data_IF_211700458123
#
_entry.id   IF_211700458123
#
_cell.length_a   1.000
_cell.length_b   1.000
_cell.length_c   1.000
_cell.angle_alpha   90.00
_cell.angle_beta   90.00
_cell.angle_gamma   90.00
#
_symmetry.space_group_name_H-M   'P 1'
#
loop_
_entity.id
_entity.type
_entity.pdbx_description
1 polymer ?
#
# COMPACT_ATOMS: atom_id res chain seq x y z
N UNK A 1 47.87 28.85 -13.85
CA UNK A 1 48.05 28.01 -12.63
C UNK A 1 47.78 28.67 -11.07
N UNK A 2 46.55 28.13 -11.69
CA UNK A 2 46.09 28.71 -10.10
C UNK A 2 45.92 27.21 -9.68
N UNK A 3 46.18 26.79 -8.09
CA UNK A 3 45.46 25.21 -7.36
C UNK A 3 44.75 26.01 -6.40
N UNK A 4 43.28 25.04 -6.89
CA UNK A 4 41.83 24.97 -5.87
C UNK A 4 42.10 24.56 -4.71
N UNK A 5 42.00 24.99 -3.89
CA UNK A 5 42.59 24.33 -2.46
C UNK A 5 40.67 24.09 -2.04
N UNK A 6 40.81 22.80 -2.19
CA UNK A 6 39.82 21.70 -1.58
C UNK A 6 39.29 22.44 0.39
N UNK A 7 38.17 22.56 0.70
CA UNK A 7 38.07 22.80 2.13
C UNK A 7 38.14 21.32 3.24
N UNK A 8 38.85 22.16 3.87
CA UNK A 8 39.39 20.75 4.76
C UNK A 8 37.92 20.64 5.66
N UNK A 9 37.84 18.87 5.76
CA UNK A 9 37.36 18.63 6.91
C UNK A 9 37.82 18.55 8.47
N UNK A 10 36.63 19.39 8.75
CA UNK A 10 36.90 20.31 10.43
C UNK A 10 35.73 18.91 11.21
N UNK A 11 36.08 17.63 11.58
CA UNK A 11 35.32 17.41 12.48
C UNK A 11 36.02 16.19 13.17
N UNK A 12 37.45 16.29 13.29
CA UNK A 12 37.80 14.92 14.19
C UNK A 12 38.95 15.66 15.12
N UNK A 13 38.48 15.98 16.17
CA UNK A 13 39.38 15.94 17.49
C UNK A 13 39.43 14.59 18.34
N UNK A 14 40.69 13.95 17.91
CA UNK A 14 40.82 12.88 18.18
C UNK A 14 40.77 12.16 19.92
N UNK A 15 40.68 13.70 20.70
CA UNK A 15 40.31 13.59 22.43
C UNK A 15 39.03 13.51 22.68
N UNK A 16 37.94 13.57 21.46
CA UNK A 16 36.74 13.83 22.39
C UNK A 16 36.26 12.09 22.29
N UNK A 17 36.58 11.57 23.43
CA UNK A 17 35.65 10.48 23.90
C UNK A 17 34.12 10.20 24.36
N UNK A 18 33.12 9.41 24.39
CA UNK A 18 31.94 9.71 24.20
C UNK A 18 31.60 10.00 26.07
N UNK A 19 32.68 9.84 27.03
CA UNK A 19 32.63 10.52 27.99
C UNK A 19 32.90 12.14 28.36
N UNK A 20 33.62 12.29 27.76
CA UNK A 20 33.83 13.96 27.59
C UNK A 20 32.75 14.49 26.76
N UNK A 21 32.40 14.01 25.98
CA UNK A 21 30.93 14.46 25.33
C UNK A 21 29.74 14.44 26.37
N UNK A 22 29.45 13.60 27.16
CA UNK A 22 28.45 13.06 27.53
C UNK A 22 28.68 14.54 28.99
N UNK A 23 30.25 14.31 29.67
CA UNK A 23 29.94 15.43 30.32
C UNK A 23 29.92 16.84 30.03
N UNK A 24 30.20 17.54 28.98
CA UNK A 24 30.17 18.53 28.25
C UNK A 24 28.08 19.10 28.23
N UNK A 25 27.80 17.98 27.51
CA UNK A 25 26.29 18.04 27.79
C UNK A 25 25.97 18.39 28.97
N UNK A 26 25.98 17.46 29.79
CA UNK A 26 25.27 18.04 30.95
C UNK A 26 25.54 18.79 31.94
N UNK A 27 26.90 19.35 31.87
CA UNK A 27 27.11 20.63 32.35
C UNK A 27 26.54 22.00 31.30
N UNK A 28 26.30 21.66 30.24
CA UNK A 28 25.26 23.02 29.71
C UNK A 28 24.09 22.89 29.46
N UNK A 29 23.30 21.59 29.91
CA UNK A 29 21.36 21.40 30.33
C UNK A 29 21.55 21.85 31.57
N UNK A 30 22.59 21.54 32.61
CA UNK A 30 22.25 22.14 34.11
C UNK A 30 21.44 23.61 34.08
N UNK A 31 21.76 24.61 33.57
CA UNK A 31 21.13 25.55 33.69
C UNK A 31 19.86 25.90 33.21
N UNK A 32 19.90 25.11 32.00
CA UNK A 32 18.45 25.02 31.35
C UNK A 32 17.43 24.53 31.97
N UNK A 33 17.82 23.14 32.79
CA UNK A 33 16.43 22.47 33.29
C UNK A 33 15.89 23.16 34.87
N UNK A 34 17.63 23.69 35.05
CA UNK A 34 16.96 24.50 36.44
C UNK A 34 15.92 26.19 36.41
N UNK A 35 15.95 26.13 34.90
CA UNK A 35 15.42 27.42 34.25
C UNK A 35 13.98 27.37 33.58
N UNK A 36 13.72 26.04 33.55
CA UNK A 36 12.86 25.27 33.95
C UNK A 36 11.85 24.60 35.29
N UNK A 37 13.01 24.16 35.90
CA UNK A 37 12.22 23.87 37.30
C UNK A 37 11.74 25.40 38.01
N UNK A 38 11.78 26.11 37.76
CA UNK A 38 11.25 27.65 38.48
C UNK A 38 9.54 27.78 37.79
N UNK A 39 9.34 27.37 36.90
CA UNK A 39 8.02 27.28 36.18
C UNK A 39 7.10 26.64 36.46
N UNK A 40 5.96 26.90 37.20
CA UNK A 40 4.91 25.73 37.85
C UNK A 40 5.17 24.34 37.22
N UNK A 41 5.26 23.20 38.07
CA UNK A 41 4.89 22.22 37.21
C UNK A 41 4.03 22.17 36.40
N UNK A 42 4.75 22.01 35.09
CA UNK A 42 3.57 21.21 33.83
C UNK A 42 3.01 20.04 34.37
N UNK A 43 1.96 19.88 35.02
CA UNK A 43 0.82 19.11 35.61
C UNK A 43 0.31 19.02 34.29
N UNK A 44 0.57 19.01 33.29
CA UNK A 44 -0.13 18.24 32.18
C UNK A 44 0.08 16.71 32.47
N UNK A 45 -0.70 16.22 33.36
CA UNK A 45 -2.01 15.18 33.74
C UNK A 45 -1.89 14.62 31.72
N UNK A 46 -1.59 13.24 31.30
CA UNK A 46 -1.71 12.94 30.09
C UNK A 46 -3.44 12.99 30.35
N UNK A 47 -3.66 13.85 29.25
CA UNK A 47 -5.15 14.22 29.01
C UNK A 47 -5.21 12.57 28.22
N UNK A 48 -5.89 11.42 28.94
CA UNK A 48 -6.73 10.70 27.90
C UNK A 48 -7.35 10.92 26.91
N UNK A 49 -7.56 11.17 25.90
CA UNK A 49 -8.99 11.68 24.81
C UNK A 49 -9.99 10.53 25.43
N UNK A 50 -10.87 11.49 25.59
CA UNK A 50 -11.85 11.10 26.25
C UNK A 50 -12.43 9.54 25.08
N UNK A 51 -12.35 8.35 25.11
CA UNK A 51 -12.67 7.18 24.66
C UNK A 51 -14.45 7.01 24.61
N UNK A 52 -15.05 7.75 24.68
CA UNK A 52 -16.33 8.06 25.32
C UNK A 52 -17.15 6.75 24.50
N UNK A 53 -18.00 6.02 24.74
CA UNK A 53 -18.68 5.09 23.63
C UNK A 53 -18.70 5.77 22.25
N UNK A 54 -18.13 4.87 20.83
CA UNK A 54 -17.88 5.36 20.05
C UNK A 54 -19.21 4.45 19.28
N UNK A 55 -20.39 5.43 19.05
CA UNK A 55 -21.35 4.84 18.23
C UNK A 55 -20.50 4.72 16.87
N UNK A 56 -20.39 3.49 16.51
CA UNK A 56 -20.38 3.07 15.08
C UNK A 56 -21.94 2.27 14.30
N UNK A 57 -21.62 2.99 13.38
CA UNK A 57 -22.78 3.06 12.16
C UNK A 57 -22.42 3.15 10.70
N UNK A 58 -23.72 2.72 10.34
CA UNK A 58 -23.67 2.79 7.85
C UNK A 58 -23.86 4.25 8.06
N UNK A 59 -24.50 5.06 8.63
CA UNK A 59 -25.40 6.27 7.99
C UNK A 59 -23.90 6.97 7.29
N UNK A 60 -24.35 8.09 6.21
CA UNK A 60 -23.99 8.24 5.20
C UNK A 60 -23.38 9.93 5.52
N UNK A 61 -21.89 9.71 5.78
CA UNK A 61 -20.74 10.87 6.21
C UNK A 61 -20.39 11.79 4.87
N UNK A 62 -20.16 12.70 5.72
CA UNK A 62 -19.97 13.93 4.62
C UNK A 62 -18.04 13.93 4.31
N UNK A 63 -18.14 13.64 3.15
CA UNK A 63 -16.19 14.00 2.55
C UNK A 63 -16.01 14.91 3.24
N UNK A 64 -14.81 15.13 3.29
CA UNK A 64 -13.75 16.44 3.54
C UNK A 64 -13.91 17.09 2.53
N UNK A 65 -14.08 16.35 1.62
CA UNK A 65 -13.93 17.27 -0.22
C UNK A 65 -15.23 16.45 -1.00
N UNK A 66 -15.68 17.18 -1.41
CA UNK A 66 -16.65 17.28 -2.81
C UNK A 66 -16.17 16.11 -3.65
N UNK A 67 -16.72 15.17 -3.43
CA UNK A 67 -16.29 13.78 -4.41
C UNK A 67 -17.53 13.86 -5.74
N UNK A 68 -17.45 13.53 -6.68
CA UNK A 68 -18.34 12.98 -8.21
C UNK A 68 -18.73 11.62 -7.75
N UNK A 69 -17.69 10.58 -7.20
CA UNK A 69 -18.34 9.19 -7.29
C UNK A 69 -18.81 8.77 -6.21
N UNK A 70 -19.73 8.07 -6.73
CA UNK A 70 -21.20 7.62 -6.11
C UNK A 70 -20.47 5.80 -5.06
N UNK A 71 -19.92 5.41 -6.00
CA UNK A 71 -19.85 3.79 -5.96
C UNK A 71 -17.80 3.36 -6.30
N UNK A 72 -17.70 2.59 -5.59
CA UNK A 72 -16.22 2.09 -5.45
C UNK A 72 -16.49 0.31 -6.29
N UNK A 73 -15.76 0.02 -7.56
CA UNK A 73 -15.73 -1.61 -7.56
C UNK A 73 -13.87 -1.28 -7.68
N UNK A 74 -13.20 -2.30 -6.79
CA UNK A 74 -12.31 -2.99 -6.60
C UNK A 74 -12.01 -4.14 -7.70
N UNK A 75 -11.09 -3.84 -8.65
CA UNK A 75 -11.37 -5.22 -9.43
C UNK A 75 -10.13 -5.86 -9.11
N UNK A 76 -9.63 -7.23 -8.73
CA UNK A 76 -8.58 -7.47 -8.04
C UNK A 76 -8.10 -9.01 -8.91
N UNK A 77 -7.35 -9.07 -9.53
CA UNK A 77 -6.28 -9.69 -10.68
C UNK A 77 -5.88 -10.66 -9.60
N UNK A 78 -6.08 -11.58 -8.78
CA UNK A 78 -4.90 -12.57 -8.38
C UNK A 78 -4.02 -13.75 -9.62
N UNK A 79 -2.99 -13.78 -9.03
CA UNK A 79 -1.55 -14.66 -9.44
C UNK A 79 -0.93 -13.79 -9.98
N UNK A 80 -0.73 -12.20 -9.85
CA UNK A 80 0.01 -11.57 -10.11
C UNK A 80 0.51 -11.56 -12.01
N UNK A 81 -0.55 -11.03 -12.23
CA UNK A 81 -0.36 -10.74 -14.11
C UNK A 81 0.85 -10.36 -14.31
N UNK A 82 1.73 -10.59 -15.56
CA UNK A 82 2.86 -9.80 -15.93
C UNK A 82 2.66 -8.55 -15.90
N UNK A 83 3.06 -7.86 -15.05
CA UNK A 83 3.06 -6.29 -15.37
C UNK A 83 3.38 -5.85 -16.68
N UNK A 84 5.11 -6.36 -17.10
CA UNK A 84 6.22 -6.04 -18.05
C UNK A 84 4.97 -6.11 -19.55
N UNK A 85 4.10 -7.33 -19.58
CA UNK A 85 3.23 -7.85 -20.79
C UNK A 85 2.62 -7.18 -20.90
N UNK A 86 1.68 -6.54 -19.99
CA UNK A 86 0.61 -5.98 -19.87
C UNK A 86 0.24 -4.60 -20.03
N UNK A 87 0.91 -3.66 -18.86
CA UNK A 87 1.02 -2.02 -18.72
C UNK A 87 1.88 -1.12 -18.69
N UNK A 88 3.43 -1.92 -18.67
CA UNK A 88 4.77 -1.44 -18.41
C UNK A 88 5.74 -2.04 -19.32
N UNK A 89 5.85 -1.58 -20.19
CA UNK A 89 6.79 -1.98 -21.54
C UNK A 89 8.46 -1.96 -21.14
N UNK A 90 9.05 -2.43 -21.45
CA UNK A 90 10.60 -2.15 -20.89
C UNK A 90 11.05 -2.94 -22.02
N UNK A 91 11.98 -2.02 -23.27
CA UNK A 91 12.92 -2.26 -23.87
C UNK A 91 13.80 -2.77 -24.15
N UNK A 92 14.33 -2.54 -23.03
CA UNK A 92 15.85 -3.36 -22.13
C UNK A 92 15.36 -4.49 -22.25
N UNK A 93 14.26 -5.18 -21.14
CA UNK A 93 14.07 -6.45 -21.61
C UNK A 93 13.97 -7.07 -22.64
N UNK A 94 13.67 -6.53 -23.87
CA UNK A 94 13.34 -7.04 -25.54
C UNK A 94 15.00 -7.51 -25.69
N UNK A 95 15.46 -6.30 -25.63
CA UNK A 95 17.13 -5.96 -26.00
C UNK A 95 18.36 -6.92 -25.29
N UNK A 96 17.89 -7.49 -24.57
CA UNK A 96 18.67 -8.70 -23.47
C UNK A 96 17.86 -10.00 -23.60
N UNK A 97 17.10 -9.96 -24.35
CA UNK A 97 16.32 -11.34 -24.57
C UNK A 97 17.38 -12.59 -24.68
N UNK A 98 17.05 -13.52 -23.72
CA UNK A 98 17.97 -15.08 -23.83
C UNK A 98 19.59 -14.22 -23.26
N UNK A 99 19.63 -13.20 -22.70
CA UNK A 99 20.87 -12.97 -22.38
C UNK A 99 20.75 -13.60 -21.60
N UNK A 100 22.22 -13.37 -20.70
CA UNK A 100 22.71 -13.75 -18.79
C UNK A 100 22.31 -12.43 -18.49
N UNK A 101 21.76 -12.65 -17.27
CA UNK A 101 21.28 -11.39 -16.46
C UNK A 101 22.69 -11.15 -15.82
N UNK A 102 22.99 -9.59 -15.84
CA UNK A 102 24.21 -8.92 -15.55
C UNK A 102 24.31 -9.03 -13.91
N UNK A 103 23.67 -9.38 -13.19
CA UNK A 103 23.29 -9.09 -11.93
C UNK A 103 22.83 -10.32 -11.33
N UNK A 104 23.39 -10.51 -9.92
CA UNK A 104 23.24 -12.04 -9.03
C UNK A 104 21.06 -10.71 -8.28
N UNK A 105 20.32 -12.35 -8.61
CA UNK A 105 19.41 -12.54 -8.41
C UNK A 105 19.18 -12.55 -7.13
N UNK A 106 18.52 -11.35 -6.31
CA UNK A 106 18.19 -11.70 -4.75
C UNK A 106 17.17 -11.62 -4.15
N UNK A 107 16.42 -12.87 -4.39
CA UNK A 107 14.89 -12.86 -4.07
C UNK A 107 14.55 -14.41 -3.35
N UNK A 108 13.78 -14.53 -2.90
CA UNK A 108 13.51 -16.03 -1.68
C UNK A 108 13.39 -17.21 -2.95
N UNK A 109 12.62 -17.38 -3.91
CA UNK A 109 12.59 -18.33 -4.96
C UNK A 109 14.04 -18.16 -6.10
N UNK A 110 14.89 -17.49 -6.17
CA UNK A 110 15.87 -17.15 -6.88
C UNK A 110 16.60 -18.60 -7.60
N UNK A 111 16.75 -19.62 -6.84
CA UNK A 111 17.09 -20.71 -6.94
C UNK A 111 16.12 -21.40 -8.20
N UNK A 112 15.39 -20.84 -8.31
CA UNK A 112 13.60 -21.70 -9.57
C UNK A 112 13.63 -20.55 -10.69
N UNK A 113 14.53 -19.39 -10.43
CA UNK A 113 14.50 -18.91 -11.68
C UNK A 113 15.56 -18.78 -12.49
N UNK A 114 15.35 -18.16 -14.25
CA UNK A 114 16.56 -18.68 -15.19
C UNK A 114 17.37 -17.45 -14.85
N UNK A 115 18.51 -17.77 -15.23
CA UNK A 115 19.62 -17.03 -15.01
C UNK A 115 19.48 -16.05 -16.72
N UNK A 116 18.66 -16.47 -17.39
CA UNK A 116 18.54 -15.49 -18.56
C UNK A 116 17.53 -14.79 -18.68
N UNK A 117 17.43 -13.54 -18.63
CA UNK A 117 16.52 -12.27 -19.38
C UNK A 117 15.36 -13.08 -20.70
N UNK A 118 14.46 -12.89 -19.78
CA UNK A 118 12.72 -12.91 -21.40
C UNK A 118 12.42 -11.62 -21.47
N UNK A 119 12.31 -11.43 -22.90
CA UNK A 119 12.08 -10.06 -22.81
C UNK A 119 10.19 -10.39 -23.46
N UNK A 120 9.63 -9.53 -23.60
CA UNK A 120 8.17 -9.79 -23.67
C UNK A 120 7.36 -10.19 -25.16
N UNK A 121 7.24 -11.30 -25.50
CA UNK A 121 6.48 -11.96 -26.76
C UNK A 121 5.88 -10.37 -27.34
N UNK A 122 4.96 -9.94 -26.58
CA UNK A 122 4.09 -9.03 -26.88
C UNK A 122 4.12 -7.61 -27.34
N UNK A 123 3.12 -7.18 -28.41
CA UNK A 123 3.31 -6.17 -28.91
C UNK A 123 2.55 -5.17 -27.97
N UNK A 124 3.44 -3.80 -28.03
CA UNK A 124 2.37 -2.80 -27.41
C UNK A 124 2.44 -1.47 -28.46
N UNK A 125 1.22 -0.51 -28.13
CA UNK A 125 0.95 0.60 -29.09
C UNK A 125 0.56 1.30 -28.13
N UNK A 126 0.44 2.74 -28.54
CA UNK A 126 -0.14 4.06 -28.06
C UNK A 126 -1.04 4.13 -27.91
N UNK A 127 -2.01 4.60 -27.03
CA UNK A 127 -3.44 4.46 -27.76
C UNK A 127 -4.18 5.87 -26.91
N UNK A 128 -4.81 6.27 -27.53
CA UNK A 128 -5.71 7.52 -26.86
C UNK A 128 -4.82 8.83 -26.84
N UNK A 129 -5.25 10.00 -26.58
CA UNK A 129 -4.86 11.48 -26.62
C UNK A 129 -4.10 11.49 -25.60
N UNK A 130 -3.33 10.54 -24.30
CA UNK A 130 -2.39 10.55 -23.09
C UNK A 130 -0.96 9.73 -24.45
N UNK A 131 -1.62 8.87 -25.03
CA UNK A 131 -0.11 8.18 -25.53
C UNK A 131 0.11 6.93 -24.82
N UNK A 132 -1.12 6.59 -24.10
CA UNK A 132 -0.46 5.40 -22.97
C UNK A 132 -0.30 4.12 -23.81
N UNK A 133 0.93 3.95 -23.40
CA UNK A 133 0.96 2.30 -23.71
C UNK A 133 0.55 1.06 -23.05
N UNK A 134 0.27 0.54 -23.78
CA UNK A 134 -0.73 -1.08 -23.89
C UNK A 134 -0.89 -1.81 -24.82
N UNK A 135 -0.64 -3.20 -24.02
CA UNK A 135 -0.36 -4.41 -24.80
C UNK A 135 -1.48 -5.07 -25.54
N UNK A 136 -0.93 -5.72 -26.96
CA UNK A 136 -2.17 -6.06 -27.68
C UNK A 136 -3.11 -7.32 -26.54
N UNK A 137 -2.66 -7.93 -25.72
CA UNK A 137 -3.29 -8.57 -24.44
C UNK A 137 -4.81 -7.92 -24.43
N UNK A 138 -4.85 -6.42 -23.89
CA UNK A 138 -5.88 -5.66 -23.47
C UNK A 138 -6.48 -4.70 -24.12
N UNK A 139 -7.15 -5.25 -25.31
CA UNK A 139 -7.76 -4.59 -26.61
C UNK A 139 -9.00 -3.48 -25.47
N UNK A 140 -10.00 -4.25 -24.86
CA UNK A 140 -10.75 -3.41 -24.19
C UNK A 140 -10.09 -2.07 -23.25
N UNK A 141 -9.15 -2.31 -22.54
CA UNK A 141 -8.56 -1.08 -22.11
C UNK A 141 -8.04 -0.23 -22.83
N UNK A 142 -7.73 -0.64 -24.21
CA UNK A 142 -7.29 0.71 -25.00
C UNK A 142 -7.98 1.14 -25.53
N UNK A 143 -9.61 1.35 -25.34
CA UNK A 143 -10.89 1.89 -25.86
C UNK A 143 -10.96 3.10 -24.56
N UNK A 144 -10.67 2.85 -23.49
CA UNK A 144 -10.84 3.51 -22.63
C UNK A 144 -9.94 3.99 -21.70
N UNK A 145 -8.54 4.54 -22.46
CA UNK A 145 -7.31 4.40 -21.91
C UNK A 145 -7.12 5.70 -21.28
N UNK A 146 -7.70 6.90 -21.88
CA UNK A 146 -7.53 8.39 -21.31
C UNK A 146 -8.61 8.74 -19.95
N UNK A 147 -9.70 7.63 -20.11
CA UNK A 147 -10.66 7.39 -18.38
C UNK A 147 -9.51 6.87 -17.70
N UNK A 148 -8.37 6.57 -17.68
CA UNK A 148 -7.85 5.77 -17.18
C UNK A 148 -6.58 5.94 -16.52
N UNK A 149 -5.86 6.21 -15.11
CA UNK A 149 -4.67 6.55 -14.87
C UNK A 149 -3.80 5.20 -14.54
N UNK A 150 -2.51 5.02 -14.93
CA UNK A 150 -1.71 3.83 -14.82
C UNK A 150 -0.67 4.30 -13.83
N UNK A 151 -0.48 3.76 -13.02
CA UNK A 151 0.17 3.50 -11.91
C UNK A 151 1.37 2.57 -12.01
N UNK A 152 2.53 2.31 -12.63
CA UNK A 152 3.69 1.51 -13.07
C UNK A 152 4.60 1.46 -11.63
N UNK A 153 4.39 2.21 -10.41
CA UNK A 153 5.45 2.29 -9.20
C UNK A 153 4.82 1.78 -8.18
N UNK A 154 3.24 1.16 -8.13
CA UNK A 154 3.27 0.14 -7.38
C UNK A 154 3.67 -0.80 -6.78
N UNK A 155 4.28 -1.08 -5.66
CA UNK A 155 4.84 -2.25 -4.79
C UNK A 155 4.64 -2.50 -3.85
N UNK A 156 4.51 -3.87 -3.65
CA UNK A 156 4.13 -4.10 -2.14
C UNK A 156 5.68 -4.61 -1.42
N UNK A 157 6.56 -4.82 -1.45
CA UNK A 157 7.98 -5.15 -1.13
C UNK A 157 8.50 -6.06 -0.69
N UNK A 158 7.49 -7.12 -1.40
CA UNK A 158 7.74 -8.76 -0.95
C UNK A 158 6.51 -9.34 -2.19
N UNK A 159 7.75 -10.36 -2.34
CA UNK A 159 7.55 -11.47 -3.57
C UNK A 159 6.29 -12.35 -3.45
N UNK A 160 6.13 -12.73 -2.27
CA UNK A 160 5.00 -13.88 -1.90
C UNK A 160 3.54 -13.67 -2.15
N UNK A 161 3.07 -14.03 -2.85
CA UNK A 161 1.44 -13.72 -3.23
C UNK A 161 0.62 -13.73 -2.29
N UNK A 162 0.54 -14.32 -1.03
CA UNK A 162 -0.32 -14.19 -0.34
C UNK A 162 -0.09 -12.71 0.42
N UNK A 163 1.38 -12.20 0.76
CA UNK A 163 1.36 -11.24 1.47
C UNK A 163 1.36 -10.26 0.77
N UNK A 164 1.51 -10.41 -0.59
CA UNK A 164 1.06 -9.33 -1.46
C UNK A 164 0.21 -9.05 -2.02
N UNK A 165 -0.88 -10.00 -1.97
CA UNK A 165 -2.23 -9.57 -1.90
C UNK A 165 -2.93 -8.94 -1.16
N UNK A 166 -2.58 -9.47 0.29
CA UNK A 166 -2.69 -9.01 1.56
C UNK A 166 -3.08 -7.80 1.73
N UNK A 167 -1.64 -7.16 0.97
CA UNK A 167 -0.86 -5.79 1.51
C UNK A 167 -1.83 -4.79 0.10
N UNK A 168 -1.82 -5.57 -1.20
CA UNK A 168 -2.76 -4.55 -2.00
C UNK A 168 -3.73 -3.95 -1.14
N UNK A 169 -4.85 -4.73 -0.21
CA UNK A 169 -6.19 -4.71 -0.04
C UNK A 169 -6.10 -4.15 1.57
N UNK A 170 -4.76 -3.93 1.97
CA UNK A 170 -4.88 -3.75 3.75
C UNK A 170 -3.78 -2.62 3.78
N UNK A 171 -3.12 -2.47 2.88
CA UNK A 171 -1.65 -1.61 2.78
C UNK A 171 -0.59 -2.05 3.44
N UNK A 172 -0.83 -3.28 4.31
CA UNK A 172 0.28 -4.16 5.31
C UNK A 172 0.49 -5.42 4.90
N UNK A 173 1.64 -5.93 4.61
CA UNK A 173 1.76 -7.44 4.82
C UNK A 173 0.93 -8.23 6.30
N UNK A 174 1.61 -7.10 7.52
CA UNK A 174 0.83 -7.96 8.50
C UNK A 174 -0.70 -8.23 8.76
N UNK A 175 -1.44 -8.87 8.95
CA UNK A 175 -2.52 -9.32 9.36
C UNK A 175 -3.63 -8.24 10.54
N UNK A 176 -4.92 -8.15 10.41
CA UNK A 176 -5.59 -7.30 11.36
C UNK A 176 -5.52 -6.13 10.81
N UNK A 177 -4.97 -5.44 9.40
CA UNK A 177 -5.51 -4.15 9.26
C UNK A 177 -6.81 -4.43 8.18
N UNK A 178 -7.16 -3.21 8.45
CA UNK A 178 -9.13 -3.38 7.61
C UNK A 178 -8.56 -3.20 6.15
N UNK A 179 -9.24 -3.98 5.70
CA UNK A 179 -9.35 -4.06 4.01
C UNK A 179 -9.96 -2.21 3.40
N UNK A 180 -9.51 -2.18 2.48
CA UNK A 180 -9.72 -1.06 1.56
C UNK A 180 -11.20 -0.41 1.69
N UNK A 181 -11.80 -1.66 1.11
CA UNK A 181 -13.75 -1.64 1.16
C UNK A 181 -13.74 -1.51 2.46
N UNK A 182 -13.28 -1.89 3.53
CA UNK A 182 -14.18 -1.52 5.23
C UNK A 182 -13.43 -0.16 5.54
N UNK A 183 -12.04 0.28 5.42
CA UNK A 183 -12.10 1.60 5.53
C UNK A 183 -12.87 2.52 4.30
N UNK A 184 -13.48 2.56 3.01
CA UNK A 184 -14.49 3.51 2.62
C UNK A 184 -15.89 3.42 3.65
N UNK A 185 -15.99 2.17 3.95
CA UNK A 185 -17.22 1.92 4.82
C UNK A 185 -17.46 2.78 5.79
N UNK A 186 -16.19 2.52 6.30
CA UNK A 186 -16.20 3.11 7.71
C UNK A 186 -16.03 5.16 7.67
N UNK A 187 -15.27 5.22 6.58
CA UNK A 187 -15.03 6.67 6.16
C UNK A 187 -16.25 7.67 5.96
N UNK A 188 -16.96 6.55 5.00
CA UNK A 188 -18.19 7.29 4.18
C UNK A 188 -19.65 6.83 4.66
N UNK A 189 -19.49 5.76 5.04
CA UNK A 189 -20.86 5.13 5.51
C UNK A 189 -21.18 4.26 4.04
N UNK A 190 -22.91 4.35 4.22
CA UNK A 190 -23.51 4.01 2.91
C UNK A 190 -24.84 4.46 2.86
N UNK A 191 -25.06 4.70 1.39
CA UNK A 191 -26.42 5.51 1.32
C UNK A 191 -27.58 4.74 1.59
N UNK A 192 -27.41 3.34 1.88
CA UNK A 192 -28.59 2.03 2.09
C UNK A 192 -28.30 1.73 3.36
N UNK A 193 -29.71 1.39 4.03
CA UNK A 193 -29.43 0.26 5.24
C UNK A 193 -29.43 -0.64 5.25
N UNK A 194 -30.39 -0.96 3.76
CA UNK A 194 -31.11 -2.49 3.50
C UNK A 194 -30.03 -3.05 2.51
N UNK A 195 -28.58 -2.57 1.95
CA UNK A 195 -28.51 -3.57 1.53
C UNK A 195 -26.93 -3.76 2.25
N UNK A 196 -26.03 -4.38 1.97
CA UNK A 196 -24.76 -4.53 2.45
C UNK A 196 -23.65 -3.48 1.95
N UNK A 197 -23.45 -2.39 2.80
CA UNK A 197 -22.42 -1.46 2.18
C UNK A 197 -20.91 -1.87 1.69
N UNK A 198 -20.61 -2.56 2.19
CA UNK A 198 -18.71 -3.51 1.32
C UNK A 198 -19.44 -5.10 0.62
N UNK A 199 -19.28 -5.21 -0.44
CA UNK A 199 -19.72 -6.71 -1.47
C UNK A 199 -18.32 -7.02 -1.17
N UNK A 200 -17.97 -8.41 -1.07
CA UNK A 200 -17.16 -9.04 -2.07
C UNK A 200 -17.52 -10.00 -2.79
N UNK A 201 -17.24 -10.36 -3.79
CA UNK A 201 -17.53 -11.00 -4.69
C UNK A 201 -16.27 -12.14 -5.40
N UNK A 202 -16.63 -13.66 -5.00
CA UNK A 202 -15.74 -14.54 -5.39
C UNK A 202 -15.43 -15.24 -6.87
N UNK A 203 -14.55 -15.69 -7.24
CA UNK A 203 -13.92 -16.21 -7.82
C UNK A 203 -14.82 -17.55 -8.19
N UNK A 204 -15.50 -18.47 -9.43
CA UNK A 204 -16.30 -19.45 -8.92
C UNK A 204 -15.42 -20.77 -8.93
N UNK A 205 -14.13 -20.61 -9.04
CA UNK A 205 -13.22 -21.51 -8.52
C UNK A 205 -12.35 -21.55 -7.37
N UNK A 206 -12.67 -20.78 -6.21
CA UNK A 206 -12.41 -20.45 -4.94
C UNK A 206 -12.41 -19.30 -4.55
N UNK A 207 -11.88 -19.35 -3.43
CA UNK A 207 -11.74 -18.12 -2.38
C UNK A 207 -10.16 -17.86 -2.81
N UNK A 208 -9.44 -16.57 -2.69
CA UNK A 208 -7.95 -16.06 -3.12
C UNK A 208 -7.66 -16.37 -2.22
N UNK A 209 -6.13 -16.79 -2.22
CA UNK A 209 -4.88 -16.77 -1.44
C UNK A 209 -5.59 -15.79 -0.21
N UNK A 210 -5.51 -16.51 1.13
CA UNK A 210 -5.78 -15.71 2.51
C UNK A 210 -7.24 -15.64 2.94
N UNK A 211 -8.36 -16.04 1.66
CA UNK A 211 -9.49 -15.67 1.59
C UNK A 211 -9.97 -14.71 2.25
N UNK A 212 -10.92 -14.65 3.60
CA UNK A 212 -11.53 -13.80 3.75
C UNK A 212 -10.94 -12.27 4.57
N UNK A 213 -9.43 -12.73 4.81
CA UNK A 213 -8.46 -11.69 4.96
C UNK A 213 -8.31 -10.74 4.39
N UNK A 214 -8.60 -10.88 2.85
CA UNK A 214 -8.80 -9.39 1.77
C UNK A 214 -9.74 -8.63 1.94
N UNK A 215 -10.72 -9.18 2.67
CA UNK A 215 -12.25 -8.35 2.63
C UNK A 215 -12.36 -7.99 4.66
N UNK A 216 -11.37 -8.18 4.95
CA UNK A 216 -11.37 -7.92 6.38
C UNK A 216 -11.50 -6.86 7.11
N UNK A 217 -12.53 -6.64 7.94
CA UNK A 217 -12.66 -5.42 8.97
C UNK A 217 -11.36 -4.83 9.63
N UNK A 218 -10.42 -5.90 9.59
CA UNK A 218 -9.20 -5.81 10.51
C UNK A 218 -9.91 -5.44 12.25
N UNK A 219 -9.23 -4.32 12.42
CA UNK A 219 -9.72 -3.93 13.99
C UNK A 219 -10.79 -3.09 14.06
N UNK A 220 -11.56 -2.24 13.00
CA UNK A 220 -12.74 -2.35 12.90
C UNK A 220 -13.67 -2.88 12.93
N UNK A 221 -15.16 -2.86 13.73
CA UNK A 221 -15.96 -3.52 14.33
C UNK A 221 -16.36 -4.09 12.97
N UNK A 222 -16.83 -5.18 13.07
CA UNK A 222 -17.54 -6.20 12.06
C UNK A 222 -18.90 -5.83 11.30
N UNK A 223 -18.94 -4.85 11.79
CA UNK A 223 -20.01 -3.80 11.27
C UNK A 223 -19.39 -3.36 9.47
N UNK A 224 -18.51 -3.72 9.68
CA UNK A 224 -17.34 -3.35 8.71
C UNK A 224 -16.90 -3.98 7.61
N UNK A 225 -17.35 -5.14 8.13
CA UNK A 225 -16.83 -6.56 7.40
C UNK A 225 -17.46 -6.84 5.66
N UNK A 226 -16.87 -6.72 4.90
CA UNK A 226 -17.14 -7.11 3.54
C UNK A 226 -17.95 -9.06 3.61
N UNK A 227 -19.59 -8.48 2.97
CA UNK A 227 -20.33 -9.54 2.54
C UNK A 227 -19.88 -9.93 1.56
N UNK A 228 -19.56 -11.37 1.93
CA UNK A 228 -19.21 -12.50 0.69
C UNK A 228 -20.51 -12.80 -0.01
N UNK A 229 -20.74 -12.39 -1.51
CA UNK A 229 -21.36 -12.94 -2.27
C UNK A 229 -20.96 -14.50 -3.46
N UNK A 230 -21.41 -15.58 -2.86
CA UNK A 230 -20.82 -16.72 -3.65
C UNK A 230 -21.06 -16.85 -4.94
N UNK A 231 -20.57 -17.11 -6.15
CA UNK A 231 -20.85 -17.78 -7.24
C UNK A 231 -22.24 -18.82 -7.48
N UNK A 232 -22.00 -19.54 -5.71
CA UNK A 232 -23.11 -21.05 -5.97
C UNK A 232 -23.98 -20.79 -4.89
N UNK A 233 -25.19 -21.24 -4.64
CA UNK A 233 -25.72 -21.52 -3.29
C UNK A 233 -25.65 -22.30 -2.49
N UNK A 234 -25.89 -21.63 -1.49
CA UNK A 234 -26.89 -20.30 -1.11
C UNK A 234 -25.15 -19.25 -1.23
N UNK A 235 -25.92 -18.19 -2.18
CA UNK A 235 -25.16 -16.81 -2.27
C UNK A 235 -24.33 -16.33 -1.20
N UNK A 236 -25.63 -16.32 -0.26
CA UNK A 236 -25.10 -15.10 1.46
C UNK A 236 -25.45 -16.19 2.02
N UNK A 237 -23.85 -16.68 3.19
CA UNK A 237 -24.53 -17.62 4.17
C UNK A 237 -24.59 -16.30 5.12
N UNK A 238 -25.72 -17.16 6.12
CA UNK A 238 -26.09 -17.29 7.43
C UNK A 238 -27.45 -15.77 7.40
N UNK A 239 -27.61 -15.57 5.65
CA UNK A 239 -29.46 -14.91 5.46
C UNK A 239 -30.36 -14.85 6.46
N UNK A 240 -30.50 -16.08 7.08
CA UNK A 240 -31.77 -16.47 7.73
C UNK A 240 -30.98 -17.14 9.31
N UNK A 241 -31.77 -16.87 10.70
CA UNK A 241 -31.09 -16.82 11.35
C UNK A 241 -31.48 -18.77 11.91
#
# INVERSE_FOLDING_TARGET
MQSKSTPADTFTDPNTTRRNFLSRVSLSTIPLALAFANEQPLSAKPVKPDLGPRNFDLAAKNSHQSGTATAMISMFMQGGPSQVDLMDPKPLLNKMHLQKFPEKIKYDNAAEASSRVFGTPWKFQQYGESGTAISELLPGLSEIVDDVLVIRSMRTGVNNHGQSIHAMNSGRIQEGRPALGSWMTYALGSETRELPAYVAMTDPKGLPVLGVLNWSNGWLPSLYQGTVIRPVEPRILNLNP
#
